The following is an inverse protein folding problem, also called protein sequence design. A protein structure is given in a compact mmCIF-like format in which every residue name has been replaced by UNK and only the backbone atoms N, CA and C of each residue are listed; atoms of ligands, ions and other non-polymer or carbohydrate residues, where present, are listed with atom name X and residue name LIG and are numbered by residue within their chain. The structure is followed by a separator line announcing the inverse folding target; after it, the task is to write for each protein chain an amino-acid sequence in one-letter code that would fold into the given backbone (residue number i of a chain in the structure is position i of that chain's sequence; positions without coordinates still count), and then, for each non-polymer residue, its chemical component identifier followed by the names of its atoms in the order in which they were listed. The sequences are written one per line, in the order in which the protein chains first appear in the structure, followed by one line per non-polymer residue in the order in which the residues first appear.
data_IF_443790292891
#
_entry.id   IF_443790292891
#
_cell.length_a   1.000
_cell.length_b   1.000
_cell.length_c   1.000
_cell.angle_alpha   90.00
_cell.angle_beta   90.00
_cell.angle_gamma   90.00
#
_symmetry.space_group_name_H-M   'P 1'
#
loop_
_entity.id
_entity.type
_entity.pdbx_description
1 polymer ?
#
# COMPACT_ATOMS: atom_id res chain seq x y z
N UNK A 1 33.86 28.62 -47.91
CA UNK A 1 32.80 29.18 -46.98
C UNK A 1 32.14 27.43 -47.34
N UNK A 2 32.64 26.82 -46.09
CA UNK A 2 31.40 27.07 -45.08
C UNK A 2 29.69 25.74 -46.04
N UNK A 3 29.69 24.80 -45.07
CA UNK A 3 29.44 23.69 -44.01
C UNK A 3 29.39 22.54 -43.96
N UNK A 4 30.52 22.21 -42.92
CA UNK A 4 30.21 20.86 -42.18
C UNK A 4 28.85 21.24 -41.05
N UNK A 5 27.67 20.26 -41.53
CA UNK A 5 26.12 20.40 -40.50
C UNK A 5 25.84 18.94 -40.76
N UNK A 6 26.99 17.61 -40.28
CA UNK A 6 26.58 16.80 -39.40
C UNK A 6 25.20 16.37 -39.40
N UNK A 7 24.94 15.50 -40.23
CA UNK A 7 23.54 14.37 -40.23
C UNK A 7 24.08 13.49 -39.27
N UNK A 8 23.87 14.19 -37.58
CA UNK A 8 23.43 12.90 -36.66
C UNK A 8 21.98 13.47 -36.14
N UNK A 9 21.22 13.04 -36.79
CA UNK A 9 19.77 12.51 -36.38
C UNK A 9 20.05 10.80 -36.71
N UNK A 10 19.66 9.99 -35.74
CA UNK A 10 19.17 10.40 -34.58
C UNK A 10 18.60 8.48 -34.24
N UNK A 11 19.36 7.98 -34.09
CA UNK A 11 19.18 6.44 -32.73
C UNK A 11 18.57 6.56 -31.88
N UNK A 12 17.49 6.47 -31.71
CA UNK A 12 16.64 6.34 -30.65
C UNK A 12 16.96 4.82 -29.86
N UNK A 13 18.04 4.63 -29.65
CA UNK A 13 18.18 3.67 -28.68
C UNK A 13 17.62 3.62 -27.24
N UNK A 14 16.59 3.13 -26.90
CA UNK A 14 16.16 3.02 -25.90
C UNK A 14 17.47 2.92 -24.94
N UNK A 15 17.83 3.94 -23.91
CA UNK A 15 19.40 4.68 -23.13
C UNK A 15 18.92 3.06 -21.69
N UNK A 16 19.36 2.08 -21.99
CA UNK A 16 19.39 1.38 -20.68
C UNK A 16 19.96 1.96 -19.90
N UNK A 17 19.37 2.48 -18.58
CA UNK A 17 19.99 2.92 -17.81
C UNK A 17 21.66 2.44 -17.40
N UNK A 18 22.56 3.11 -17.38
CA UNK A 18 23.89 2.75 -17.22
C UNK A 18 23.52 1.99 -15.47
N UNK A 19 24.51 1.11 -15.66
CA UNK A 19 24.29 0.12 -13.84
C UNK A 19 24.81 1.07 -12.98
N UNK A 20 25.04 2.67 -13.07
CA UNK A 20 25.67 3.19 -11.90
C UNK A 20 24.57 4.02 -12.14
N UNK A 21 23.39 4.60 -12.90
CA UNK A 21 22.09 5.37 -12.65
C UNK A 21 21.33 4.43 -11.91
N UNK A 22 21.54 3.24 -12.36
CA UNK A 22 20.59 1.96 -12.07
C UNK A 22 20.43 1.44 -10.22
N UNK A 23 22.06 1.86 -9.84
CA UNK A 23 22.32 1.57 -8.71
C UNK A 23 22.05 2.98 -7.62
N UNK A 24 22.57 3.84 -8.16
CA UNK A 24 21.65 4.96 -7.65
C UNK A 24 20.36 5.68 -7.48
N UNK A 25 19.29 4.88 -8.42
CA UNK A 25 18.33 4.44 -7.95
C UNK A 25 18.03 3.84 -6.81
N UNK A 26 18.74 2.39 -7.05
CA UNK A 26 17.97 1.22 -6.21
C UNK A 26 18.71 2.16 -4.29
N UNK A 27 19.77 2.79 -4.30
CA UNK A 27 20.17 3.63 -2.92
C UNK A 27 19.23 4.53 -2.54
N UNK A 28 18.53 4.96 -3.92
CA UNK A 28 17.34 5.64 -2.74
C UNK A 28 15.83 5.19 -2.39
N UNK A 29 15.71 4.29 -3.14
CA UNK A 29 14.46 3.62 -2.95
C UNK A 29 14.90 2.66 -1.74
N UNK A 30 16.22 2.15 -1.02
CA UNK A 30 16.54 1.50 -0.10
C UNK A 30 16.87 2.13 1.28
N UNK A 31 17.20 3.93 0.99
CA UNK A 31 16.97 4.35 1.84
C UNK A 31 15.77 4.84 2.19
N UNK A 32 14.88 5.10 1.30
CA UNK A 32 13.34 5.34 1.56
C UNK A 32 12.64 3.78 2.78
N UNK A 33 13.03 3.11 2.04
CA UNK A 33 12.65 1.74 2.64
C UNK A 33 12.82 1.55 4.02
N UNK A 34 14.03 1.98 4.63
CA UNK A 34 14.75 1.94 5.71
C UNK A 34 13.94 2.74 6.74
N UNK A 35 13.29 3.76 6.07
CA UNK A 35 12.78 5.44 6.95
C UNK A 35 11.37 4.91 7.22
N UNK A 36 10.77 4.15 6.32
CA UNK A 36 9.50 4.05 6.38
C UNK A 36 8.65 2.56 7.08
N UNK A 37 10.17 1.52 7.23
CA UNK A 37 9.99 0.29 7.95
C UNK A 37 10.54 0.65 9.52
N UNK A 38 9.89 0.45 10.58
CA UNK A 38 10.44 0.51 12.20
C UNK A 38 11.36 -0.52 12.00
N UNK A 39 12.73 0.06 13.00
CA UNK A 39 13.32 -0.71 13.32
C UNK A 39 14.42 -0.91 11.27
N UNK A 40 14.38 -0.03 10.43
CA UNK A 40 14.85 -0.28 9.16
C UNK A 40 16.32 0.44 8.94
N UNK A 41 16.61 1.42 9.79
CA UNK A 41 18.06 1.81 9.54
C UNK A 41 18.50 1.20 10.31
N UNK A 42 18.70 0.22 10.92
CA UNK A 42 19.25 -0.45 12.18
C UNK A 42 19.45 -2.02 11.23
N UNK A 43 18.33 -1.99 10.84
CA UNK A 43 18.42 -3.60 9.71
C UNK A 43 19.39 -3.27 8.37
N UNK A 44 20.05 -4.71 8.71
CA UNK A 44 20.95 -5.62 7.78
C UNK A 44 20.50 -5.31 6.53
N UNK A 45 21.29 -4.64 5.58
CA UNK A 45 20.75 -4.96 3.88
C UNK A 45 19.90 -6.33 3.12
N UNK A 46 20.49 -7.12 4.22
CA UNK A 46 20.13 -8.81 3.56
C UNK A 46 19.07 -8.91 4.33
N UNK A 47 18.40 -8.50 5.16
CA UNK A 47 17.27 -8.94 6.20
C UNK A 47 16.39 -7.32 6.43
N UNK A 48 16.23 -6.53 5.51
CA UNK A 48 15.28 -4.97 5.27
C UNK A 48 13.96 -5.37 4.48
N UNK A 49 14.12 -6.54 3.53
CA UNK A 49 12.92 -6.99 2.54
C UNK A 49 12.13 -8.00 3.73
N UNK A 50 13.10 -8.62 4.11
CA UNK A 50 12.08 -9.90 5.79
C UNK A 50 11.49 -8.75 6.68
N UNK A 51 12.22 -7.86 7.03
CA UNK A 51 11.49 -7.04 8.11
C UNK A 51 10.39 -6.40 7.46
N UNK A 52 10.63 -5.83 6.18
CA UNK A 52 9.64 -5.06 5.63
C UNK A 52 8.44 -6.17 5.39
N UNK A 53 8.19 -7.05 4.66
CA UNK A 53 7.50 -8.17 5.06
C UNK A 53 6.54 -8.47 6.21
N UNK A 54 7.05 -8.35 7.04
CA UNK A 54 6.61 -8.21 8.56
C UNK A 54 5.93 -7.26 8.94
N UNK A 55 6.43 -6.07 8.35
CA UNK A 55 5.81 -4.86 9.26
C UNK A 55 4.62 -5.17 8.63
N UNK A 56 4.74 -4.94 6.94
CA UNK A 56 3.25 -5.19 6.16
C UNK A 56 2.66 -6.16 6.60
N UNK A 57 2.38 -7.17 6.91
CA UNK A 57 1.85 -8.42 7.81
C UNK A 57 1.20 -8.08 8.68
N UNK A 58 2.21 -7.42 10.00
CA UNK A 58 1.65 -6.12 11.21
C UNK A 58 0.43 -5.63 10.69
N UNK A 59 0.76 -4.53 9.89
CA UNK A 59 0.17 -3.54 9.43
C UNK A 59 -1.50 -4.23 8.82
N UNK A 60 -1.81 -5.17 7.83
CA UNK A 60 -2.83 -5.53 7.16
C UNK A 60 -3.44 -6.43 8.54
N UNK A 61 -2.89 -6.86 9.47
CA UNK A 61 -3.74 -7.62 10.46
C UNK A 61 -4.60 -6.74 11.51
N UNK A 62 -3.78 -5.40 11.54
CA UNK A 62 -4.02 -4.38 12.50
C UNK A 62 -5.65 -3.65 11.71
N UNK A 63 -5.35 -3.59 10.59
CA UNK A 63 -6.09 -2.92 9.53
C UNK A 63 -7.30 -3.57 9.50
N UNK A 64 -7.18 -4.93 9.25
CA UNK A 64 -8.45 -6.39 9.34
C UNK A 64 -9.32 -6.10 10.75
N UNK A 65 -8.29 -6.28 11.77
CA UNK A 65 -8.90 -6.27 13.67
C UNK A 65 -9.80 -4.95 13.68
N UNK A 66 -9.19 -3.73 13.01
CA UNK A 66 -10.05 -2.13 13.46
C UNK A 66 -10.78 -2.06 12.20
N UNK A 67 -11.00 -2.73 11.47
CA UNK A 67 -12.40 -3.08 10.64
C UNK A 67 -13.46 -4.07 10.96
N UNK A 68 -13.29 -5.32 11.49
CA UNK A 68 -13.97 -5.93 11.89
C UNK A 68 -14.46 -5.50 13.84
N UNK A 69 -13.79 -4.36 14.59
CA UNK A 69 -14.27 -3.91 15.54
C UNK A 69 -14.76 -3.17 15.23
N UNK A 70 -14.97 -1.73 14.27
CA UNK A 70 -15.39 -0.76 13.60
C UNK A 70 -16.96 -1.18 13.60
N UNK A 71 -16.80 -2.46 12.80
CA UNK A 71 -18.15 -3.25 11.98
C UNK A 71 -19.04 -3.57 13.07
N UNK A 72 -18.31 -3.79 14.50
CA UNK A 72 -19.09 -4.55 15.49
C UNK A 72 -19.74 -3.30 16.37
N UNK A 73 -19.03 -2.33 16.11
CA UNK A 73 -19.42 -0.70 16.95
C UNK A 73 -20.26 0.10 15.74
N UNK A 74 -20.41 -0.74 14.57
CA UNK A 74 -21.03 0.17 14.08
C UNK A 74 -20.94 1.43 13.55
N UNK A 75 -19.47 1.58 13.21
CA UNK A 75 -19.08 3.25 13.46
C UNK A 75 -18.82 3.34 11.63
N UNK A 76 -18.18 2.15 11.13
CA UNK A 76 -17.92 1.49 9.35
C UNK A 76 -19.53 1.93 8.44
N UNK A 77 -20.63 2.10 9.06
CA UNK A 77 -21.99 2.28 8.67
C UNK A 77 -22.59 3.69 8.58
N UNK A 78 -22.63 4.49 7.74
CA UNK A 78 -23.71 5.45 8.03
C UNK A 78 -24.88 4.75 8.44
N UNK A 79 -25.19 5.50 9.30
CA UNK A 79 -26.65 4.74 10.18
C UNK A 79 -27.08 3.62 10.73
N UNK A 80 -27.49 3.73 12.34
CA UNK A 80 -28.15 2.61 12.41
C UNK A 80 -29.24 2.19 11.55
N UNK A 81 -28.90 0.86 11.65
CA UNK A 81 -29.89 -0.25 10.79
C UNK A 81 -31.23 -0.22 11.98
N UNK A 82 -32.61 -0.03 11.70
CA UNK A 82 -33.40 0.83 12.66
C UNK A 82 -33.72 -1.13 13.40
N UNK A 83 -33.61 -0.60 14.91
CA UNK A 83 -33.70 -1.82 15.85
C UNK A 83 -35.38 -2.14 15.46
N UNK A 84 -35.23 -3.03 14.37
CA UNK A 84 -37.03 -3.95 13.98
C UNK A 84 -37.42 -4.91 15.91
N UNK A 85 -37.62 -3.85 16.55
CA UNK A 85 -38.39 -3.55 17.88
C UNK A 85 -39.35 -4.59 17.26
N UNK A 86 -39.94 -6.18 17.42
CA UNK A 86 -40.87 -6.56 16.61
C UNK A 86 -41.73 -6.62 17.76
N UNK A 87 -42.57 -5.99 18.43
CA UNK A 87 -43.38 -5.49 18.95
C UNK A 87 -44.62 -5.91 18.35
N UNK A 88 -45.79 -6.48 18.79
CA UNK A 88 -46.84 -6.52 18.92
C UNK A 88 -47.48 -6.64 17.59
N UNK A 89 -48.63 -7.43 17.71
CA UNK A 89 -49.45 -7.38 17.00
C UNK A 89 -50.83 -8.05 16.14
N UNK A 90 -52.11 -8.48 16.65
CA UNK A 90 -53.28 -9.30 16.30
C UNK A 90 -52.37 -10.65 15.20
N UNK A 91 -53.62 -11.70 15.28
CA UNK A 91 -54.30 -12.73 14.34
C UNK A 91 -54.07 -14.35 15.20
N UNK A 92 -55.07 -13.90 16.61
CA UNK A 92 -56.31 -14.87 16.42
C UNK A 92 -56.55 -15.46 15.49
N UNK A 93 -56.54 -17.17 16.06
CA UNK A 93 -56.94 -18.43 15.49
C UNK A 93 -57.46 -19.36 16.55
N UNK A 94 -58.60 -19.31 17.37
CA UNK A 94 -59.79 -20.19 17.18
C UNK A 94 -59.20 -21.50 16.55
N UNK A 95 -58.63 -22.41 17.42
CA UNK A 95 -60.14 -23.32 18.13
C UNK A 95 -58.87 -24.62 18.18
#
# INVERSE_FOLDING_TARGET
MEEIRRRRRGGGGRRRPSSRAAGAALRRKVRELRRLVPGGEEAPAGALLACTADYIARLRARVELLRALAAVYGVAAGGPAPLQIAGAGAGECMS
#
